data_IF_181788300619
#
_entry.id   IF_181788300619
#
_cell.length_a   1.000
_cell.length_b   1.000
_cell.length_c   1.000
_cell.angle_alpha   90.00
_cell.angle_beta   90.00
_cell.angle_gamma   90.00
#
_symmetry.space_group_name_H-M   'P 1'
#
loop_
_entity.id
_entity.type
_entity.pdbx_description
1 polymer ?
#
# COMPACT_ATOMS: atom_id res chain seq x y z
N UNK A 1 -5.03 -17.75 30.81
CA UNK A 1 -5.34 -19.29 31.20
C UNK A 1 -4.33 -20.11 29.86
N UNK A 2 -4.30 -21.22 30.75
CA UNK A 2 -3.92 -22.26 29.81
C UNK A 2 -4.34 -22.46 28.91
N UNK A 3 -4.35 -22.19 27.57
CA UNK A 3 -4.59 -22.45 26.00
C UNK A 3 -4.94 -24.13 25.94
N UNK A 4 -6.67 -24.57 25.57
CA UNK A 4 -6.96 -26.35 25.48
C UNK A 4 -5.98 -26.41 24.68
N UNK A 5 -4.98 -26.17 24.10
CA UNK A 5 -4.05 -26.74 22.89
C UNK A 5 -2.28 -26.40 23.54
N UNK A 6 -2.30 -26.27 24.29
CA UNK A 6 -0.73 -25.75 25.16
C UNK A 6 0.11 -27.16 24.80
N UNK A 7 1.56 -26.91 23.92
CA UNK A 7 2.20 -27.85 23.88
C UNK A 7 3.37 -28.04 24.79
N UNK A 8 3.14 -26.94 25.80
CA UNK A 8 3.85 -26.67 27.57
C UNK A 8 4.17 -28.02 28.16
N UNK A 9 5.72 -28.42 28.65
CA UNK A 9 5.63 -29.31 29.64
C UNK A 9 4.83 -28.30 30.96
N UNK A 10 4.34 -29.39 32.44
CA UNK A 10 3.92 -28.93 33.10
C UNK A 10 4.63 -27.75 33.75
N UNK A 11 3.90 -26.91 34.39
CA UNK A 11 4.61 -25.84 35.01
C UNK A 11 5.47 -24.78 34.42
N UNK A 12 5.04 -24.56 32.79
CA UNK A 12 5.74 -23.63 31.92
C UNK A 12 4.93 -22.72 31.29
N UNK A 13 5.01 -21.59 30.85
CA UNK A 13 3.51 -20.82 30.06
C UNK A 13 4.15 -21.64 28.43
N UNK A 14 3.37 -20.95 27.85
CA UNK A 14 3.07 -21.49 26.46
C UNK A 14 3.97 -19.90 25.62
N UNK A 15 5.13 -20.98 25.10
CA UNK A 15 6.23 -19.59 24.33
C UNK A 15 6.56 -20.35 22.84
N UNK A 16 6.42 -18.78 22.17
CA UNK A 16 6.09 -19.01 21.45
C UNK A 16 7.98 -18.22 20.27
N UNK A 17 8.66 -18.56 20.12
CA UNK A 17 10.19 -17.75 19.19
C UNK A 17 10.27 -17.93 18.00
N UNK A 18 10.26 -17.07 16.75
CA UNK A 18 10.55 -17.33 15.79
C UNK A 18 11.48 -16.53 15.35
N UNK A 19 12.54 -17.15 14.54
CA UNK A 19 13.31 -16.97 13.46
C UNK A 19 13.03 -16.27 12.64
N UNK A 20 13.57 -15.07 11.98
CA UNK A 20 13.40 -14.61 10.67
C UNK A 20 15.09 -14.60 9.78
N UNK A 21 14.49 -14.58 8.47
CA UNK A 21 16.06 -14.31 7.67
C UNK A 21 15.36 -12.93 6.78
N UNK A 22 16.55 -11.86 6.58
CA UNK A 22 16.38 -11.35 6.29
C UNK A 22 16.49 -11.22 4.72
N UNK A 23 15.45 -10.93 3.74
CA UNK A 23 15.09 -11.34 2.29
C UNK A 23 14.55 -9.66 1.48
N UNK A 24 14.94 -9.57 0.47
CA UNK A 24 14.32 -8.45 -0.57
C UNK A 24 12.76 -8.27 -0.38
N UNK A 25 12.47 -8.97 -0.13
CA UNK A 25 10.77 -9.08 0.27
C UNK A 25 10.35 -8.54 1.54
N UNK A 26 11.13 -8.35 2.36
CA UNK A 26 10.98 -8.10 3.87
C UNK A 26 11.51 -9.62 4.63
N UNK A 27 11.23 -9.32 6.06
CA UNK A 27 11.87 -10.47 7.32
C UNK A 27 11.22 -11.83 6.87
N UNK A 28 11.59 -12.97 6.46
CA UNK A 28 10.60 -14.09 6.00
C UNK A 28 10.93 -15.40 7.47
N UNK A 29 10.05 -15.45 8.09
CA UNK A 29 10.03 -16.55 9.18
C UNK A 29 10.42 -17.55 8.33
N UNK A 30 11.77 -18.11 9.08
CA UNK A 30 12.55 -19.85 8.85
C UNK A 30 12.20 -20.48 9.44
N UNK A 31 11.94 -20.36 11.25
CA UNK A 31 11.76 -21.64 12.20
C UNK A 31 11.20 -21.15 13.37
N UNK A 32 10.36 -22.30 14.03
CA UNK A 32 9.95 -21.56 15.23
C UNK A 32 9.96 -22.22 16.17
N UNK A 33 10.43 -21.90 17.61
CA UNK A 33 10.55 -22.89 18.69
C UNK A 33 9.35 -22.59 19.09
N UNK A 34 8.42 -23.61 20.03
CA UNK A 34 7.43 -23.61 20.10
C UNK A 34 7.38 -24.42 21.67
N UNK A 35 7.13 -24.14 22.25
CA UNK A 35 7.45 -24.79 23.84
C UNK A 35 8.54 -25.84 24.08
N UNK A 36 9.92 -25.20 23.51
CA UNK A 36 10.91 -25.77 23.76
C UNK A 36 11.44 -26.89 22.37
N UNK A 37 10.44 -27.15 21.64
CA UNK A 37 10.31 -27.70 20.21
C UNK A 37 11.11 -27.16 18.91
N UNK A 38 11.35 -27.25 18.25
CA UNK A 38 11.75 -26.33 16.91
C UNK A 38 11.22 -27.06 15.57
N UNK A 39 10.34 -26.07 15.28
CA UNK A 39 9.80 -26.39 13.89
C UNK A 39 10.53 -25.46 12.58
N UNK A 40 10.44 -26.44 11.34
CA UNK A 40 11.08 -25.13 10.23
C UNK A 40 9.82 -24.64 9.64
N UNK A 41 9.41 -23.39 9.30
CA UNK A 41 8.55 -22.85 8.68
C UNK A 41 8.99 -23.13 7.05
N UNK A 42 7.47 -23.30 7.03
CA UNK A 42 7.28 -22.95 4.84
C UNK A 42 7.05 -21.93 4.45
N UNK A 43 7.47 -21.18 3.66
CA UNK A 43 6.61 -20.19 4.06
C UNK A 43 6.08 -19.74 1.75
N UNK A 44 5.43 -19.06 1.29
CA UNK A 44 5.04 -18.43 -0.11
C UNK A 44 5.92 -17.94 -0.44
N UNK A 45 5.43 -17.31 -1.42
CA UNK A 45 6.23 -16.12 -2.14
C UNK A 45 6.47 -14.84 -1.78
N UNK A 46 5.10 -14.64 -0.63
CA UNK A 46 4.60 -13.56 -0.13
C UNK A 46 5.97 -13.28 1.62
N UNK A 47 6.29 -14.34 1.83
CA UNK A 47 6.92 -14.78 3.10
C UNK A 47 5.45 -15.52 4.25
N UNK A 48 4.74 -15.84 3.56
CA UNK A 48 3.39 -16.17 4.34
C UNK A 48 3.54 -17.57 5.22
N UNK A 49 4.04 -17.84 6.07
CA UNK A 49 3.90 -19.53 7.09
C UNK A 49 2.28 -20.05 6.18
N UNK A 50 3.23 -21.18 5.49
CA UNK A 50 2.43 -22.18 5.08
C UNK A 50 2.40 -23.62 5.95
N UNK A 51 3.31 -23.96 5.93
CA UNK A 51 3.61 -25.16 6.73
C UNK A 51 4.33 -25.21 7.76
N UNK A 52 4.47 -25.63 9.10
CA UNK A 52 5.52 -26.50 10.04
C UNK A 52 5.91 -27.92 10.30
N UNK A 53 6.91 -28.41 9.80
CA UNK A 53 8.05 -29.52 9.97
C UNK A 53 8.83 -29.68 11.24
N UNK A 54 8.33 -30.72 11.94
CA UNK A 54 9.49 -31.24 12.84
C UNK A 54 10.60 -32.00 12.11
N UNK A 55 11.43 -32.23 13.14
CA UNK A 55 13.24 -32.27 12.84
C UNK A 55 12.90 -33.74 11.61
N UNK A 56 12.17 -34.49 12.08
CA UNK A 56 11.32 -35.48 10.91
C UNK A 56 10.87 -35.29 9.75
N UNK A 57 10.76 -34.11 9.55
CA UNK A 57 9.79 -33.87 8.41
C UNK A 57 8.32 -33.82 8.28
N UNK A 58 7.56 -34.68 9.58
CA UNK A 58 6.18 -34.09 9.84
C UNK A 58 5.38 -33.33 9.64
N UNK A 59 4.10 -33.27 9.49
CA UNK A 59 3.46 -31.71 9.58
C UNK A 59 3.00 -31.89 10.65
N UNK A 60 3.37 -30.51 11.53
CA UNK A 60 2.38 -30.19 13.04
C UNK A 60 1.26 -29.20 12.25
N UNK A 61 1.63 -28.35 11.78
CA UNK A 61 0.41 -27.08 11.23
C UNK A 61 0.69 -26.92 9.95
N UNK A 62 -0.45 -26.54 9.10
CA UNK A 62 -0.37 -26.34 7.52
C UNK A 62 -2.06 -25.04 7.59
N UNK A 63 -1.64 -23.79 6.71
CA UNK A 63 -2.38 -23.25 6.18
C UNK A 63 -2.35 -23.14 4.79
N UNK A 64 -3.70 -23.59 4.40
CA UNK A 64 -3.44 -23.70 2.78
C UNK A 64 -3.47 -22.04 1.88
N UNK A 65 -3.20 -21.81 1.13
CA UNK A 65 -3.47 -20.77 0.11
C UNK A 65 -5.00 -20.70 -0.28
N UNK A 66 -5.27 -19.62 0.09
CA UNK A 66 -6.51 -19.02 -0.11
C UNK A 66 -6.57 -17.56 -0.24
N UNK A 67 -8.04 -16.67 -0.56
CA UNK A 67 -7.26 -15.56 -1.49
C UNK A 67 -7.28 -14.85 -0.21
N UNK A 68 -7.79 -14.62 0.67
CA UNK A 68 -8.18 -13.73 1.94
C UNK A 68 -7.62 -14.30 2.79
N UNK A 69 -7.23 -15.54 3.09
CA UNK A 69 -6.93 -16.05 4.52
C UNK A 69 -7.61 -16.77 5.10
N UNK A 70 -9.10 -16.86 4.78
CA UNK A 70 -10.42 -17.33 5.08
C UNK A 70 -10.43 -18.87 5.84
N UNK A 71 -9.87 -19.48 4.88
CA UNK A 71 -9.16 -21.15 5.04
C UNK A 71 -8.67 -21.37 6.56
N UNK A 72 -9.79 -21.47 7.80
CA UNK A 72 -8.31 -21.74 8.67
C UNK A 72 -7.46 -22.82 9.08
N UNK A 73 -6.32 -22.87 9.63
CA UNK A 73 -5.36 -23.80 9.42
C UNK A 73 -6.33 -24.89 9.74
N UNK A 74 -5.38 -26.57 9.03
CA UNK A 74 -5.54 -27.20 9.38
C UNK A 74 -4.06 -28.14 10.46
N UNK A 75 -4.16 -28.90 11.59
CA UNK A 75 -3.51 -29.47 12.37
C UNK A 75 -3.08 -31.38 12.31
N UNK A 76 -2.29 -31.94 12.71
CA UNK A 76 -2.08 -33.36 12.45
C UNK A 76 -3.29 -34.11 12.17
N UNK A 77 -4.30 -34.03 13.58
CA UNK A 77 -5.79 -34.73 13.59
C UNK A 77 -6.54 -34.75 12.94
N UNK A 78 -6.18 -33.43 11.50
CA UNK A 78 -7.63 -32.98 10.56
C UNK A 78 -6.71 -32.85 9.32
N UNK A 79 -5.71 -33.48 9.00
CA UNK A 79 -4.51 -33.26 7.84
C UNK A 79 -5.87 -33.59 7.00
N UNK A 80 -5.14 -32.19 6.02
CA UNK A 80 -5.60 -32.31 4.12
C UNK A 80 -4.91 -33.91 3.57
N UNK A 81 -5.22 -34.79 3.69
CA UNK A 81 -5.57 -36.06 2.94
C UNK A 81 -4.02 -36.93 3.92
N UNK A 82 -4.76 -37.77 4.91
CA UNK A 82 -4.05 -39.17 5.37
C UNK A 82 -4.80 -40.50 4.15
N UNK A 83 -3.66 -40.12 3.08
CA UNK A 83 -3.73 -41.38 2.37
C UNK A 83 -2.07 -41.74 2.77
N UNK A 84 -2.11 -43.11 2.11
CA UNK A 84 -0.83 -44.04 2.32
C UNK A 84 0.41 -43.62 1.07
N UNK A 85 0.03 -42.46 0.34
CA UNK A 85 1.11 -41.92 0.43
C UNK A 85 1.47 -40.12 0.46
N UNK A 86 0.28 -39.45 1.49
CA UNK A 86 0.52 -38.05 1.98
C UNK A 86 1.67 -37.91 3.15
N UNK A 87 1.82 -36.64 3.57
CA UNK A 87 2.95 -36.33 4.62
C UNK A 87 2.23 -37.00 5.70
N UNK A 88 3.37 -38.11 6.19
CA UNK A 88 2.76 -37.82 7.74
C UNK A 88 3.17 -36.98 8.98
N UNK A 89 1.57 -36.77 9.57
CA UNK A 89 1.42 -35.87 10.57
C UNK A 89 2.34 -35.77 11.79
N UNK A 90 2.68 -34.96 12.50
CA UNK A 90 2.78 -35.14 13.79
C UNK A 90 1.79 -34.35 14.63
N UNK A 91 1.94 -34.45 16.15
CA UNK A 91 1.64 -33.61 16.97
C UNK A 91 1.38 -32.40 16.76
N UNK A 92 -0.18 -31.72 16.59
CA UNK A 92 -0.89 -30.62 16.12
C UNK A 92 -0.14 -29.38 17.09
N UNK A 93 0.38 -28.67 16.61
CA UNK A 93 0.62 -27.46 17.26
C UNK A 93 -0.01 -26.21 17.08
N UNK A 94 -0.35 -24.88 18.20
CA UNK A 94 -0.70 -23.98 17.75
C UNK A 94 0.27 -22.79 17.34
N UNK A 95 -0.34 -22.33 15.86
CA UNK A 95 0.52 -21.37 15.51
C UNK A 95 -0.15 -20.01 14.90
N UNK A 96 0.03 -18.90 15.51
CA UNK A 96 -0.83 -17.98 15.07
C UNK A 96 -0.54 -16.87 14.10
N UNK A 97 0.95 -17.11 13.60
CA UNK A 97 1.30 -15.89 12.39
C UNK A 97 0.20 -16.25 11.41
N UNK A 98 0.19 -14.98 10.72
CA UNK A 98 -0.60 -15.09 9.30
C UNK A 98 -0.43 -14.41 8.46
N UNK A 99 -0.67 -13.73 7.41
CA UNK A 99 -0.14 -12.55 6.23
C UNK A 99 0.90 -12.25 7.30
N UNK A 100 2.56 -11.59 6.24
CA UNK A 100 3.24 -10.79 7.10
C UNK A 100 2.83 -9.49 8.02
N UNK A 101 3.14 -9.71 9.28
CA UNK A 101 2.72 -8.74 10.14
C UNK A 101 1.35 -8.96 10.90
N UNK A 102 0.88 -10.17 10.38
CA UNK A 102 0.02 -10.21 11.37
C UNK A 102 0.06 -11.54 12.00
N UNK A 103 -0.81 -11.39 13.17
CA UNK A 103 -0.96 -12.55 14.24
C UNK A 103 -2.24 -12.44 14.62
N UNK A 104 -2.69 -13.98 13.87
CA UNK A 104 -4.16 -14.25 14.71
C UNK A 104 -4.73 -14.50 16.11
N UNK A 105 -5.97 -13.48 16.35
CA UNK A 105 -6.36 -14.14 17.64
C UNK A 105 -7.74 -14.57 17.13
N UNK A 106 -7.52 -15.78 18.49
CA UNK A 106 -8.69 -16.69 18.73
C UNK A 106 -9.65 -16.37 19.05
N UNK A 107 -9.71 -15.24 20.43
CA UNK A 107 -11.55 -14.73 20.85
C UNK A 107 -12.02 -13.91 20.09
N UNK A 108 -10.98 -13.21 19.02
CA UNK A 108 -12.21 -12.30 17.89
C UNK A 108 -12.13 -13.09 16.69
N UNK A 109 -11.40 -13.92 16.52
CA UNK A 109 -11.05 -14.56 15.16
C UNK A 109 -10.55 -13.47 13.73
N UNK A 110 -10.13 -12.37 14.89
CA UNK A 110 -9.45 -11.57 13.84
C UNK A 110 -7.94 -11.52 13.22
N UNK A 111 -6.92 -10.80 12.78
CA UNK A 111 -5.60 -10.70 12.60
C UNK A 111 -5.41 -9.18 12.88
N UNK A 112 -4.69 -9.35 14.23
CA UNK A 112 -3.63 -7.64 14.39
C UNK A 112 -2.80 -7.89 13.71
N UNK A 113 -2.70 -6.54 12.90
CA UNK A 113 -1.75 -6.61 12.17
C UNK A 113 -1.42 -4.87 12.21
N UNK A 114 -0.40 -4.52 13.59
CA UNK A 114 -0.06 -3.45 14.41
C UNK A 114 -0.84 -2.31 14.20
N UNK A 115 -1.24 -1.46 12.88
CA UNK A 115 -1.91 -0.57 13.39
C UNK A 115 -3.75 -0.39 13.03
N UNK A 116 -4.16 -2.18 12.47
CA UNK A 116 -5.34 -2.29 12.50
C UNK A 116 -5.65 -4.02 12.96
N UNK A 117 -7.06 -4.03 12.65
CA UNK A 117 -7.35 -5.43 12.90
C UNK A 117 -8.10 -5.88 11.19
N UNK A 118 -7.37 -7.33 11.05
CA UNK A 118 -7.80 -7.57 9.93
C UNK A 118 -9.19 -9.12 9.95
N UNK A 119 -10.17 -9.12 9.34
CA UNK A 119 -11.07 -9.93 9.19
C UNK A 119 -10.87 -10.70 7.66
N UNK A 120 -10.42 -11.50 7.94
CA UNK A 120 -10.30 -12.94 6.48
C UNK A 120 -11.26 -12.82 6.38
N UNK A 121 -13.06 -13.03 6.70
CA UNK A 121 -13.78 -13.69 6.30
C UNK A 121 -14.82 -12.39 5.05
N UNK A 122 -14.17 -11.11 5.35
CA UNK A 122 -14.54 -9.85 4.69
C UNK A 122 -13.53 -9.38 3.69
N UNK A 123 -12.20 -10.16 4.10
CA UNK A 123 -10.87 -9.46 3.31
C UNK A 123 -11.13 -8.23 3.40
N UNK A 124 -11.15 -8.05 4.56
CA UNK A 124 -10.78 -6.52 4.94
C UNK A 124 -10.40 -6.11 6.49
N UNK A 125 -9.75 -4.61 6.32
CA UNK A 125 -9.98 -4.26 7.91
C UNK A 125 -11.09 -3.93 8.29
N UNK A 126 -11.22 -3.89 9.90
CA UNK A 126 -12.42 -3.73 10.75
C UNK A 126 -12.56 -2.36 10.81
N UNK A 127 -10.87 -1.71 10.75
CA UNK A 127 -11.03 -0.02 11.09
C UNK A 127 -10.62 0.46 9.83
N UNK A 128 -10.80 1.91 9.91
CA UNK A 128 -10.58 3.04 8.85
C UNK A 128 -9.29 3.09 9.07
N UNK A 129 -8.42 2.97 7.91
CA UNK A 129 -7.11 3.48 7.29
C UNK A 129 -6.23 4.64 8.32
N UNK A 130 -5.45 4.59 9.47
CA UNK A 130 -4.92 5.89 10.02
C UNK A 130 -4.36 6.84 9.45
N UNK A 131 -3.63 6.57 8.27
CA UNK A 131 -2.76 7.64 7.06
C UNK A 131 -4.21 8.23 6.28
N UNK A 132 -5.56 7.81 6.39
CA UNK A 132 -6.63 8.63 5.62
C UNK A 132 -6.38 7.75 4.45
N UNK A 133 -6.71 8.49 3.23
CA UNK A 133 -7.07 8.50 1.97
C UNK A 133 -5.42 8.48 1.17
N UNK A 134 -4.05 8.34 2.09
CA UNK A 134 -2.72 7.81 1.62
C UNK A 134 -2.67 6.45 1.48
N UNK A 135 -3.50 5.65 2.28
CA UNK A 135 -3.69 4.12 2.40
C UNK A 135 -4.68 3.88 1.23
N UNK A 136 -5.28 4.69 0.31
CA UNK A 136 -6.15 4.31 -0.76
C UNK A 136 -7.04 4.69 -0.82
N UNK A 137 -8.17 4.46 -2.24
CA UNK A 137 -9.58 5.34 -2.03
C UNK A 137 -10.40 4.28 -0.80
N UNK A 138 -10.13 3.04 -1.04
CA UNK A 138 -11.08 2.19 -0.33
C UNK A 138 -10.21 2.44 1.30
N UNK A 139 -10.94 2.77 2.40
CA UNK A 139 -9.84 3.48 3.59
C UNK A 139 -9.92 1.90 4.65
N UNK A 140 -10.32 0.74 4.21
CA UNK A 140 -11.28 -0.58 4.70
C UNK A 140 -9.77 -1.81 4.28
N UNK A 141 -10.05 -1.36 2.93
CA UNK A 141 -8.76 -2.53 2.29
C UNK A 141 -7.71 -2.53 2.50
N UNK A 142 -7.85 -4.54 2.31
CA UNK A 142 -6.79 -5.31 2.53
C UNK A 142 -5.94 -5.78 1.12
N UNK A 143 -4.99 -4.88 0.68
CA UNK A 143 -3.68 -4.66 -0.32
C UNK A 143 -4.66 -4.86 -1.61
N UNK A 144 -5.26 -4.01 -1.73
CA UNK A 144 -5.93 -3.34 -2.99
C UNK A 144 -6.78 -4.49 -3.44
N UNK A 145 -7.37 -5.68 -2.62
CA UNK A 145 -7.70 -6.87 -3.13
C UNK A 145 -7.38 -8.01 -3.83
N UNK A 146 -5.85 -7.60 -3.90
CA UNK A 146 -5.08 -8.53 -4.38
C UNK A 146 -4.20 -9.22 -3.36
N UNK A 147 -4.32 -10.19 -2.25
CA UNK A 147 -3.74 -10.95 -1.31
C UNK A 147 -3.01 -12.33 -1.79
N UNK A 148 -2.69 -12.44 -3.53
CA UNK A 148 -1.98 -13.28 -3.74
C UNK A 148 -0.97 -12.77 -4.35
N UNK A 149 -0.75 -11.11 -4.76
CA UNK A 149 0.61 -10.96 -5.18
C UNK A 149 0.95 -9.93 -4.06
N UNK A 150 0.31 -9.50 -2.97
CA UNK A 150 1.14 -8.36 -2.25
C UNK A 150 0.15 -8.53 -0.67
N UNK A 151 1.18 -8.11 -0.08
CA UNK A 151 1.00 -8.19 1.95
C UNK A 151 1.06 -6.99 2.42
N UNK A 152 0.16 -6.30 3.76
CA UNK A 152 0.19 -5.13 4.15
C UNK A 152 0.99 -5.62 5.58
N UNK A 153 1.99 -5.24 6.06
CA UNK A 153 3.06 -5.66 6.92
C UNK A 153 3.36 -4.99 8.25
N UNK A 154 2.07 -4.00 8.10
CA UNK A 154 1.82 -2.85 9.19
C UNK A 154 0.35 -2.36 9.51
N UNK A 155 -0.32 -3.02 8.59
CA UNK A 155 -1.89 -2.73 8.64
C UNK A 155 -1.97 -0.58 7.78
N UNK A 156 -1.01 -0.61 7.07
CA UNK A 156 -0.87 0.50 6.23
C UNK A 156 -0.31 0.57 4.87
N UNK A 157 -0.06 -0.42 4.59
CA UNK A 157 0.39 -0.54 2.80
C UNK A 157 -1.27 -1.13 1.65
N UNK A 158 -0.92 0.09 0.86
CA UNK A 158 -2.02 -0.12 -0.50
C UNK A 158 -1.19 -0.34 -1.59
N UNK A 159 -0.90 -2.24 -2.02
CA UNK A 159 -0.14 -2.53 -3.28
C UNK A 159 -1.22 -2.00 -4.38
N UNK A 160 -2.37 -1.82 -4.19
CA UNK A 160 -3.26 -1.05 -5.88
C UNK A 160 -2.44 0.04 -6.10
N UNK A 161 -0.97 0.41 -5.28
CA UNK A 161 0.25 1.24 -5.76
C UNK A 161 1.58 0.30 -5.59
N UNK A 162 1.57 -0.46 -5.05
CA UNK A 162 2.66 -1.37 -5.50
C UNK A 162 3.45 -1.73 -3.77
N UNK A 163 4.12 -2.46 -3.28
CA UNK A 163 4.53 -2.54 -2.42
C UNK A 163 5.90 -1.09 -1.96
N UNK A 164 6.24 -0.63 -2.74
CA UNK A 164 7.20 0.16 -2.61
C UNK A 164 7.30 1.53 -3.93
N UNK A 165 6.03 1.84 -4.43
CA UNK A 165 5.84 3.27 -4.98
C UNK A 165 5.00 4.36 -4.61
N UNK A 166 6.35 4.97 -3.78
CA UNK A 166 6.00 6.10 -3.01
C UNK A 166 5.70 6.97 -4.75
N UNK A 167 5.17 7.60 -4.56
CA UNK A 167 5.03 7.94 -6.19
C UNK A 167 3.97 8.93 -6.69
N UNK A 168 3.59 9.38 -7.58
CA UNK A 168 2.59 10.58 -7.80
C UNK A 168 1.86 10.73 -9.07
N UNK A 169 0.43 10.79 -8.87
CA UNK A 169 -0.48 10.41 -10.15
C UNK A 169 -0.37 12.35 -10.49
N UNK A 170 -0.35 11.87 -11.50
CA UNK A 170 -0.68 13.26 -12.80
C UNK A 170 -1.75 13.46 -13.36
N UNK A 171 -2.92 14.13 -13.12
CA UNK A 171 -4.16 14.10 -13.65
C UNK A 171 -4.29 15.29 -14.82
N UNK A 172 -5.01 14.91 -15.99
CA UNK A 172 -5.36 15.91 -16.91
C UNK A 172 -6.50 15.96 -16.85
N UNK A 173 -7.42 16.93 -17.05
CA UNK A 173 -8.74 17.49 -17.45
C UNK A 173 -8.80 18.36 -18.67
N UNK A 174 -9.50 17.98 -19.79
CA UNK A 174 -9.65 18.64 -20.55
C UNK A 174 -10.69 19.57 -20.58
N UNK A 175 -10.78 20.21 -21.68
CA UNK A 175 -11.65 21.84 -21.83
C UNK A 175 -11.26 23.02 -21.89
N UNK A 176 -11.69 23.88 -22.13
CA UNK A 176 -10.79 25.05 -22.63
C UNK A 176 -9.51 25.38 -22.64
N UNK A 177 -8.89 25.89 -21.83
CA UNK A 177 -7.67 25.97 -21.63
C UNK A 177 -6.63 24.16 -21.29
N UNK A 178 -7.38 23.35 -20.33
CA UNK A 178 -7.04 22.12 -19.93
C UNK A 178 -6.47 22.65 -18.89
N UNK A 179 -6.23 21.70 -18.01
CA UNK A 179 -5.64 21.60 -16.35
C UNK A 179 -5.10 20.61 -16.20
N UNK A 180 -4.11 20.67 -15.19
CA UNK A 180 -3.35 19.65 -14.46
C UNK A 180 -3.11 19.93 -13.38
N UNK A 181 -3.52 18.36 -12.80
CA UNK A 181 -2.99 18.47 -11.46
C UNK A 181 -2.11 17.09 -10.74
N UNK A 182 -1.48 17.35 -9.80
CA UNK A 182 -0.90 16.17 -9.04
C UNK A 182 -1.58 15.61 -7.52
N UNK A 183 -1.67 14.63 -7.96
CA UNK A 183 -2.56 13.54 -6.63
C UNK A 183 -0.58 12.85 -5.98
N UNK A 184 -0.82 12.86 -4.69
CA UNK A 184 0.53 11.72 -3.97
C UNK A 184 -0.21 10.69 -3.81
N UNK A 185 -0.10 9.70 -3.84
CA UNK A 185 0.34 8.23 -3.62
C UNK A 185 -1.43 7.54 -4.25
N UNK A 186 -1.90 9.00 -5.04
CA UNK A 186 -3.28 8.04 -5.76
C UNK A 186 -4.46 8.64 -5.20
N UNK A 187 -4.21 9.83 -4.08
CA UNK A 187 -5.14 10.36 -3.38
C UNK A 187 -5.43 12.18 -4.09
N UNK A 188 -6.51 12.30 -3.89
CA UNK A 188 -7.18 13.83 -4.08
C UNK A 188 -6.21 14.54 -5.35
N UNK A 189 -5.89 15.11 -6.29
CA UNK A 189 -5.29 16.07 -6.63
C UNK A 189 -4.94 17.91 -6.20
N UNK A 190 -4.21 18.10 -6.58
CA UNK A 190 -3.56 19.36 -6.12
C UNK A 190 -3.43 20.27 -7.92
N UNK A 191 -4.11 21.30 -7.46
CA UNK A 191 -3.87 22.36 -8.69
C UNK A 191 -3.84 24.02 -8.29
N UNK A 192 -3.08 24.37 -9.28
CA UNK A 192 -2.89 25.82 -9.01
C UNK A 192 -3.94 26.56 -9.92
N UNK A 193 -4.61 27.48 -9.49
CA UNK A 193 -5.63 28.57 -9.65
C UNK A 193 -5.58 29.74 -10.07
N UNK A 194 -5.88 30.69 -10.70
CA UNK A 194 -6.56 31.92 -10.36
C UNK A 194 -7.12 32.25 -8.96
N UNK A 195 -7.10 32.86 -8.21
CA UNK A 195 -7.95 33.55 -6.67
C UNK A 195 -9.36 33.95 -7.28
N UNK A 196 -9.35 34.51 -8.78
CA UNK A 196 -9.92 34.83 -9.32
C UNK A 196 -11.07 33.78 -10.75
N UNK A 197 -12.39 33.49 -10.29
CA UNK A 197 -12.69 32.51 -11.25
C UNK A 197 -13.60 33.21 -12.63
N UNK A 198 -13.84 34.43 -12.69
CA UNK A 198 -14.23 35.20 -13.49
C UNK A 198 -13.69 35.65 -14.49
N UNK A 199 -11.87 35.68 -14.22
CA UNK A 199 -11.25 36.46 -15.71
C UNK A 199 -11.03 35.73 -16.69
N UNK A 200 -11.56 36.67 -18.03
CA UNK A 200 -10.93 35.89 -19.45
C UNK A 200 -9.79 35.20 -19.08
N UNK A 201 -9.75 34.36 -20.40
CA UNK A 201 -7.85 33.78 -20.97
C UNK A 201 -7.25 35.01 -21.18
N UNK A 202 -8.05 35.98 -21.65
CA UNK A 202 -6.83 37.09 -21.82
C UNK A 202 -6.37 38.21 -20.77
N UNK A 203 -6.96 38.41 -19.56
CA UNK A 203 -6.46 38.63 -18.52
C UNK A 203 -5.58 37.50 -17.47
N UNK A 204 -5.74 36.78 -17.91
CA UNK A 204 -4.22 35.69 -17.05
C UNK A 204 -2.99 35.60 -17.99
N UNK A 205 -3.11 36.37 -19.20
CA UNK A 205 -1.67 36.15 -19.89
C UNK A 205 -0.82 37.80 -19.16
N UNK A 206 -1.75 38.40 -18.57
CA UNK A 206 -0.69 39.56 -18.05
C UNK A 206 -0.43 39.22 -16.43
N UNK A 207 0.60 39.98 -16.22
CA UNK A 207 1.08 39.38 -14.41
C UNK A 207 -0.18 40.35 -13.49
N UNK A 208 -0.26 39.82 -12.64
CA UNK A 208 -1.15 40.68 -11.51
C UNK A 208 -2.00 39.70 -10.84
N UNK A 209 -2.71 38.83 -11.67
CA UNK A 209 -3.55 37.42 -10.61
C UNK A 209 -3.05 36.94 -9.32
N UNK A 210 -3.36 37.12 -8.02
CA UNK A 210 -3.34 35.65 -7.09
C UNK A 210 -3.22 34.69 -7.59
N UNK A 211 -2.44 33.90 -7.48
CA UNK A 211 -2.70 32.17 -7.61
C UNK A 211 -3.40 31.69 -6.52
N UNK A 212 -3.90 30.74 -6.62
CA UNK A 212 -4.39 30.09 -4.97
C UNK A 212 -4.25 28.30 -5.30
N UNK A 213 -3.55 27.82 -4.47
CA UNK A 213 -3.35 25.88 -4.89
C UNK A 213 -4.85 25.69 -4.09
N UNK A 214 -5.02 24.28 -4.49
CA UNK A 214 -6.76 23.88 -3.87
C UNK A 214 -6.61 22.54 -4.28
N UNK A 215 -7.67 21.99 -3.60
CA UNK A 215 -8.24 19.80 -4.25
C UNK A 215 -8.75 20.49 -5.16
N UNK A 216 -8.36 19.66 -6.37
CA UNK A 216 -9.17 19.98 -7.79
C UNK A 216 -10.56 18.75 -7.48
N UNK A 217 -11.24 19.63 -6.88
CA UNK A 217 -12.64 19.23 -6.17
C UNK A 217 -13.95 19.65 -7.33
N UNK A 218 -13.25 21.04 -8.25
CA UNK A 218 -13.95 21.65 -8.98
C UNK A 218 -14.53 20.74 -10.35
N UNK A 219 -13.74 19.38 -10.50
CA UNK A 219 -14.10 18.78 -11.83
C UNK A 219 -14.68 17.35 -11.49
N UNK A 220 -16.21 17.59 -10.87
CA UNK A 220 -17.00 16.16 -10.87
C UNK A 220 -17.09 15.62 -11.78
N UNK A 221 -15.96 15.11 -12.93
CA UNK A 221 -15.74 14.60 -14.09
C UNK A 221 -14.95 13.98 -13.91
N UNK A 222 -14.39 12.18 -14.38
CA UNK A 222 -13.24 12.07 -14.11
C UNK A 222 -12.31 12.40 -15.28
N UNK A 223 -10.68 12.26 -15.03
CA UNK A 223 -9.61 12.87 -15.70
C UNK A 223 -9.89 12.39 -16.82
N UNK A 224 -9.53 12.88 -18.29
CA UNK A 224 -9.54 12.78 -19.34
C UNK A 224 -8.34 11.95 -19.79
N UNK A 225 -7.17 11.98 -18.87
CA UNK A 225 -5.87 11.43 -18.83
C UNK A 225 -5.12 11.25 -17.16
N UNK A 226 -4.52 10.17 -17.13
CA UNK A 226 -3.78 10.14 -16.05
C UNK A 226 -2.69 9.32 -15.82
N UNK A 227 -1.41 9.52 -15.84
CA UNK A 227 -0.19 8.83 -15.30
C UNK A 227 0.28 8.58 -14.08
N UNK A 228 1.29 7.46 -13.83
CA UNK A 228 1.72 7.15 -12.67
C UNK A 228 3.43 7.50 -12.95
N UNK A 229 3.46 8.12 -11.87
CA UNK A 229 5.21 8.14 -11.75
C UNK A 229 5.41 7.59 -10.72
N UNK A 230 6.43 6.62 -10.92
CA UNK A 230 6.98 6.21 -9.61
C UNK A 230 8.84 7.33 -9.23
N UNK A 231 8.33 6.98 -7.77
CA UNK A 231 9.59 8.22 -6.47
C UNK A 231 9.93 7.44 -6.05
N UNK A 232 10.82 8.01 -5.10
CA UNK A 232 11.21 7.16 -3.61
C UNK A 232 10.01 8.22 -2.70
N UNK A 233 10.13 7.59 -1.17
CA UNK A 233 9.58 8.47 0.10
C UNK A 233 10.55 9.78 0.04
N UNK A 234 11.30 9.81 0.14
CA UNK A 234 11.88 11.24 0.26
C UNK A 234 11.43 12.36 -1.20
N UNK A 235 11.22 11.96 -2.54
CA UNK A 235 10.77 12.43 -3.35
C UNK A 235 9.15 13.29 -3.11
N UNK A 236 8.60 12.21 -2.74
CA UNK A 236 7.39 12.18 -2.23
C UNK A 236 7.12 12.95 -1.07
N UNK A 237 7.97 13.05 0.06
CA UNK A 237 7.74 14.07 0.78
C UNK A 237 8.17 15.50 0.79
N UNK A 238 9.20 15.46 -0.47
CA UNK A 238 10.10 16.72 -0.47
C UNK A 238 8.21 17.26 -1.66
N UNK A 239 7.92 16.79 -2.25
CA UNK A 239 6.76 17.13 -3.13
C UNK A 239 5.45 17.54 -1.90
N UNK A 240 5.16 16.76 -0.81
CA UNK A 240 4.28 17.36 0.02
C UNK A 240 4.65 18.54 0.95
N UNK A 241 5.98 19.03 0.97
CA UNK A 241 6.68 20.08 1.48
C UNK A 241 5.82 21.13 0.49
N UNK A 242 7.00 21.04 -0.59
CA UNK A 242 6.57 22.18 -2.46
C UNK A 242 5.05 22.57 -2.28
N UNK A 243 4.02 21.82 -2.03
CA UNK A 243 2.54 21.91 -2.22
C UNK A 243 2.28 22.69 -1.08
N UNK A 244 2.54 22.57 0.05
CA UNK A 244 2.26 23.51 1.03
C UNK A 244 2.56 24.45 1.49
N UNK A 245 4.25 24.73 1.17
CA UNK A 245 4.77 26.10 0.78
C UNK A 245 4.31 27.06 -0.12
N UNK A 246 3.60 26.52 -1.55
CA UNK A 246 2.47 27.19 -2.52
C UNK A 246 1.03 27.41 -2.10
N UNK A 247 0.79 26.62 -0.82
CA UNK A 247 -0.67 26.62 -0.32
C UNK A 247 -0.41 28.16 0.14
N UNK A 248 0.72 28.72 0.89
CA UNK A 248 0.73 29.16 2.07
C UNK A 248 1.45 30.90 1.07
N UNK A 249 2.22 30.69 0.11
CA UNK A 249 2.18 31.92 -0.83
C UNK A 249 2.45 31.74 -2.23
N UNK A 250 1.17 31.23 -2.63
CA UNK A 250 1.12 30.69 -3.81
C UNK A 250 1.44 31.74 -5.27
N UNK A 251 1.98 33.13 -4.65
CA UNK A 251 2.44 33.81 -5.75
C UNK A 251 1.61 34.51 -6.93
N UNK A 252 1.70 34.82 -8.03
CA UNK A 252 1.00 35.13 -9.20
C UNK A 252 0.53 34.21 -10.40
N UNK A 253 -0.59 33.95 -10.22
CA UNK A 253 -0.71 32.92 -11.74
C UNK A 253 -0.85 33.52 -12.89
N UNK A 254 -0.29 33.51 -13.69
CA UNK A 254 -0.19 34.10 -15.37
C UNK A 254 -0.10 32.72 -16.48
N UNK A 255 -1.59 32.55 -17.44
CA UNK A 255 -0.70 31.51 -18.45
C UNK A 255 0.32 30.77 -19.13
N UNK A 256 0.96 32.24 -19.45
CA UNK A 256 2.25 31.89 -19.77
C UNK A 256 3.75 31.58 -19.11
N UNK A 257 3.47 32.33 -18.16
CA UNK A 257 4.72 31.85 -17.24
C UNK A 257 4.96 31.53 -15.87
N UNK A 258 3.34 31.21 -15.02
CA UNK A 258 3.18 30.37 -13.76
C UNK A 258 2.00 29.76 -13.70
N UNK A 259 1.71 28.60 -14.32
CA UNK A 259 0.05 28.09 -14.62
C UNK A 259 0.10 26.42 -13.81
N UNK A 260 -1.21 26.01 -13.93
CA UNK A 260 -1.21 24.70 -13.44
C UNK A 260 0.34 23.58 -13.89
N UNK A 261 0.68 24.06 -15.14
CA UNK A 261 1.21 22.90 -15.72
C UNK A 261 2.33 22.98 -14.72
N UNK A 262 3.14 24.73 -14.73
CA UNK A 262 4.99 24.79 -14.21
C UNK A 262 4.68 24.70 -12.99
N UNK A 263 3.66 24.20 -11.71
CA UNK A 263 3.30 24.19 -10.59
C UNK A 263 3.62 22.91 -10.51
N UNK A 264 2.84 21.86 -11.04
CA UNK A 264 3.14 20.06 -11.43
C UNK A 264 4.88 19.83 -11.87
N UNK A 265 5.04 20.61 -12.59
CA UNK A 265 6.11 20.19 -13.52
C UNK A 265 7.58 20.88 -12.49
N UNK A 266 7.62 21.52 -11.91
CA UNK A 266 8.39 22.50 -10.87
C UNK A 266 8.78 21.67 -9.73
N UNK A 267 7.18 21.35 -8.69
CA UNK A 267 7.50 20.32 -7.57
C UNK A 267 7.47 18.91 -8.27
N UNK A 268 7.57 18.47 -9.42
CA UNK A 268 8.12 17.52 -10.00
C UNK A 268 9.83 17.57 -9.69
N UNK A 269 10.20 18.60 -10.35
CA UNK A 269 11.71 18.73 -10.48
C UNK A 269 12.39 18.93 -8.95
N UNK A 270 11.57 19.74 -8.59
CA UNK A 270 11.98 20.36 -6.86
C UNK A 270 12.29 18.72 -6.34
N UNK A 271 11.42 17.93 -6.13
CA UNK A 271 10.92 16.60 -5.36
C UNK A 271 11.94 15.41 -5.65
N UNK A 272 12.82 16.10 -7.06
CA UNK A 272 13.86 14.79 -7.65
C UNK A 272 13.30 13.92 -8.13
N UNK A 273 12.11 14.01 -9.30
CA UNK A 273 10.95 13.47 -10.32
C UNK A 273 11.97 13.66 -11.16
N UNK A 274 12.30 12.34 -11.97
CA UNK A 274 13.21 12.05 -13.32
C UNK A 274 12.36 12.19 -14.32
N UNK A 275 13.01 12.64 -15.52
CA UNK A 275 12.30 12.80 -17.21
C UNK A 275 10.80 13.40 -17.14
N UNK A 276 11.11 15.09 -16.25
CA UNK A 276 10.03 15.99 -16.12
C UNK A 276 9.95 16.70 -17.61
N UNK A 277 9.06 16.55 -17.96
CA UNK A 277 9.08 17.38 -19.59
C UNK A 277 8.93 19.33 -19.47
N UNK A 278 9.22 20.00 -20.46
CA UNK A 278 9.47 21.53 -20.26
C UNK A 278 8.13 21.52 -21.06
N UNK A 279 6.86 22.18 -20.23
CA UNK A 279 5.76 22.63 -21.28
C UNK A 279 4.70 23.70 -20.59
N UNK A 280 4.23 24.73 -20.75
CA UNK A 280 3.80 25.34 -19.67
C UNK A 280 1.97 25.05 -20.48
N UNK A 281 1.91 23.94 -21.74
CA UNK A 281 0.62 23.73 -21.75
C UNK A 281 0.07 22.11 -21.48
N UNK A 282 -0.75 21.82 -21.07
CA UNK A 282 -1.51 21.05 -20.01
C UNK A 282 -1.08 19.56 -20.97
N UNK A 283 -2.14 20.04 -22.19
CA UNK A 283 -1.89 18.68 -22.86
C UNK A 283 -1.02 18.56 -23.43
N UNK A 284 0.30 19.06 -23.85
CA UNK A 284 1.26 18.50 -24.52
C UNK A 284 2.63 17.99 -23.38
N UNK A 285 2.28 18.45 -21.75
CA UNK A 285 3.02 17.97 -20.70
C UNK A 285 2.49 16.97 -20.62
N UNK A 286 1.24 16.10 -20.18
CA UNK A 286 0.85 14.66 -20.60
C UNK A 286 0.93 13.72 -21.26
N UNK A 287 0.88 14.52 -22.47
CA UNK A 287 0.97 13.33 -23.44
C UNK A 287 2.80 13.44 -23.29
N UNK A 288 3.81 14.23 -23.00
CA UNK A 288 5.29 13.98 -23.13
C UNK A 288 5.66 13.33 -21.80
N UNK A 289 5.16 13.39 -20.32
CA UNK A 289 4.96 12.10 -19.28
C UNK A 289 4.29 10.96 -19.68
N UNK A 290 3.33 10.59 -20.50
CA UNK A 290 2.81 9.16 -20.94
C UNK A 290 3.83 8.97 -22.16
N UNK A 291 4.87 9.77 -22.91
CA UNK A 291 5.59 8.94 -23.77
C UNK A 291 7.05 8.39 -23.07
N UNK A 292 7.34 9.75 -21.67
CA UNK A 292 8.78 9.18 -20.87
C UNK A 292 8.34 8.04 -19.74
N UNK A 293 7.15 7.77 -18.96
CA UNK A 293 7.08 7.22 -18.05
C UNK A 293 5.64 6.30 -18.28
N UNK A 294 5.27 6.04 -19.16
CA UNK A 294 3.66 5.14 -19.89
C UNK A 294 4.60 3.80 -20.54
N UNK A 295 4.93 3.15 -19.17
CA UNK A 295 5.41 1.29 -19.77
C UNK A 295 4.70 1.33 -20.53
N UNK A 296 4.57 0.18 -21.79
CA UNK A 296 3.95 -0.50 -22.60
C UNK A 296 3.69 -1.64 -21.83
#
# INVERSE_FOLDING_TARGET
>A
QRSANSAAPAGQSDSTEIIYLPTASGPMPIAAEINGRLYAIHTDHLNTPRRLTNQQGQVAWQWLISGFGEVRPTTGDRGYGQTVSGPSYAQAVKFDLRYPGQVFDEETGLSYNLHRYYDAATGRYIQADPIGLEGGWNRFGYVGGNPLNWSDSRGLDNPGMGPYSSGVMVYYYGGGSGHVGVGINGSGSFGYYPTSPSKTNYELIFPGVPGTVELDAFHQKQPDKSIWIEGSQESVDLLKKYIKEMSIDPGVYSLPFNNCTTFVSDGLRLSNFKNVPHSVIPLSFIESLERLHGKK
#
